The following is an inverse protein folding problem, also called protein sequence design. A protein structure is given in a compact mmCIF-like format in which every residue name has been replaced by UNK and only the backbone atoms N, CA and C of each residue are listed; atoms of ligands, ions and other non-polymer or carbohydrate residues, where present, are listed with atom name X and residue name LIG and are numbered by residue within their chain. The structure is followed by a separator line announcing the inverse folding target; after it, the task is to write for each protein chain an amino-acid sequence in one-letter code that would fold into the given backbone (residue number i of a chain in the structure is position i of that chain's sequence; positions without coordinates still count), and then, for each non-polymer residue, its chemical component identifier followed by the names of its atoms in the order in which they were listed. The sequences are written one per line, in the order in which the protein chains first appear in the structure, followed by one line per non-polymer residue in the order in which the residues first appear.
data_IF_415648695090
#
_entry.id   IF_415648695090
#
_cell.length_a   1.000
_cell.length_b   1.000
_cell.length_c   1.000
_cell.angle_alpha   90.00
_cell.angle_beta   90.00
_cell.angle_gamma   90.00
#
_symmetry.space_group_name_H-M   'P 1'
#
loop_
_entity.id
_entity.type
_entity.pdbx_description
1 polymer ?
#
# COMPACT_ATOMS: atom_id res chain seq x y z
N UNK A 1 23.03 14.18 -11.24
CA UNK A 1 21.57 13.32 -11.77
C UNK A 1 21.22 12.73 -10.70
N UNK A 2 20.11 13.11 -9.75
CA UNK A 2 19.51 12.25 -8.70
C UNK A 2 18.95 11.09 -10.09
N UNK A 3 19.30 9.59 -9.93
CA UNK A 3 18.14 8.62 -10.63
C UNK A 3 17.25 8.82 -9.69
N UNK A 4 15.89 8.69 -10.80
CA UNK A 4 14.64 8.75 -10.15
C UNK A 4 14.36 6.95 -9.93
N UNK A 5 13.63 6.50 -9.11
CA UNK A 5 13.25 5.57 -8.31
C UNK A 5 12.21 4.69 -9.59
N UNK A 6 11.43 5.25 -9.95
CA UNK A 6 10.45 5.10 -11.26
C UNK A 6 11.43 4.00 -12.26
N UNK A 7 12.69 5.06 -12.64
CA UNK A 7 12.94 4.10 -13.73
C UNK A 7 14.99 3.21 -13.53
N UNK A 8 14.49 2.77 -11.98
CA UNK A 8 15.09 1.48 -11.51
C UNK A 8 13.95 0.27 -11.22
N UNK A 9 12.95 0.50 -12.02
CA UNK A 9 12.14 -0.87 -11.83
C UNK A 9 11.28 -1.43 -12.58
N UNK A 10 11.69 -2.44 -13.06
CA UNK A 10 10.66 -3.52 -13.63
C UNK A 10 9.89 -3.50 -13.45
N UNK A 11 8.49 -3.38 -14.47
CA UNK A 11 6.87 -3.69 -14.17
C UNK A 11 6.97 -5.33 -15.20
N UNK A 12 5.93 -5.97 -14.01
CA UNK A 12 6.11 -7.55 -14.49
C UNK A 12 4.84 -7.65 -14.69
N UNK A 13 4.10 -7.31 -14.26
CA UNK A 13 2.40 -7.84 -14.61
C UNK A 13 1.42 -6.54 -13.49
N UNK A 14 0.34 -6.52 -14.19
CA UNK A 14 -0.67 -6.03 -13.48
C UNK A 14 -1.62 -6.84 -12.37
N UNK A 15 -1.70 -6.46 -11.23
CA UNK A 15 -2.33 -7.40 -9.88
C UNK A 15 -3.61 -6.81 -9.86
N UNK A 16 -3.94 -5.01 -9.73
CA UNK A 16 -5.39 -4.58 -9.92
C UNK A 16 -5.78 -3.80 -10.05
N UNK A 17 -6.19 -3.45 -10.55
CA UNK A 17 -6.92 -2.30 -11.67
C UNK A 17 -8.44 -1.67 -10.72
N UNK A 18 -8.11 -0.53 -10.36
CA UNK A 18 -8.95 0.84 -9.70
C UNK A 18 -9.38 1.32 -10.67
N UNK A 19 -10.73 2.34 -10.30
CA UNK A 19 -10.62 3.42 -10.55
C UNK A 19 -10.33 4.85 -10.34
N UNK A 20 -8.88 4.61 -9.98
CA UNK A 20 -8.18 6.12 -9.61
C UNK A 20 -6.76 5.33 -10.00
N UNK A 21 -6.55 4.27 -11.23
CA UNK A 21 -5.17 3.48 -11.49
C UNK A 21 -5.29 2.03 -11.39
N UNK A 22 -3.97 1.98 -11.88
CA UNK A 22 -3.71 0.37 -11.57
C UNK A 22 -2.47 0.09 -10.60
N UNK A 23 -2.82 -1.33 -9.93
CA UNK A 23 -1.20 -1.28 -9.16
C UNK A 23 -0.97 -2.92 -10.01
N UNK A 24 1.06 -2.93 -10.01
CA UNK A 24 1.45 -3.51 -10.73
C UNK A 24 2.44 -3.84 -9.68
N UNK A 25 2.38 -5.32 -10.04
CA UNK A 25 4.03 -6.17 -9.35
C UNK A 25 5.20 -5.51 -10.39
N UNK A 26 5.94 -5.01 -9.80
CA UNK A 26 7.45 -4.44 -10.17
C UNK A 26 8.87 -5.18 -9.29
N UNK A 27 9.97 -5.28 -9.96
CA UNK A 27 10.94 -5.48 -9.40
C UNK A 27 11.89 -4.55 -9.40
N UNK A 28 12.11 -4.38 -8.01
CA UNK A 28 13.57 -2.88 -7.96
C UNK A 28 14.86 -3.90 -7.35
N UNK A 29 15.21 -4.21 -7.74
CA UNK A 29 16.98 -4.99 -7.74
C UNK A 29 16.45 -6.65 -7.55
N UNK A 30 16.61 -7.36 -6.50
CA UNK A 30 15.86 -8.77 -6.82
C UNK A 30 14.82 -8.82 -5.70
N UNK A 31 14.41 -7.45 -5.31
CA UNK A 31 13.03 -7.41 -4.48
C UNK A 31 11.59 -7.24 -4.96
N UNK A 32 10.85 -7.69 -4.71
CA UNK A 32 9.27 -7.26 -5.28
C UNK A 32 8.65 -5.90 -4.61
N UNK A 33 8.38 -5.33 -5.17
CA UNK A 33 7.35 -4.07 -4.86
C UNK A 33 6.03 -3.79 -5.67
N UNK A 34 4.87 -3.39 -4.94
CA UNK A 34 3.48 -3.00 -5.42
C UNK A 34 3.56 -1.77 -5.81
N UNK A 35 3.62 -1.35 -7.17
CA UNK A 35 3.53 0.09 -7.81
C UNK A 35 2.52 -0.04 -8.06
N UNK A 36 1.94 1.02 -7.58
CA UNK A 36 0.17 1.86 -8.06
C UNK A 36 0.71 3.15 -8.68
N UNK A 37 0.09 3.05 -10.10
CA UNK A 37 -0.14 4.12 -11.08
C UNK A 37 -1.48 4.54 -11.15
N UNK A 38 -1.01 6.31 -11.57
CA UNK A 38 -2.49 6.86 -11.32
C UNK A 38 -1.87 7.70 -12.51
N UNK A 39 -2.92 8.10 -13.40
CA UNK A 39 -3.29 8.87 -14.30
C UNK A 39 -2.60 10.70 -13.58
N UNK A 40 -2.21 11.28 -14.28
CA UNK A 40 -1.68 12.50 -14.04
C UNK A 40 -3.06 13.93 -13.98
N UNK A 41 -4.51 12.81 -14.37
CA UNK A 41 -5.35 13.35 -14.16
C UNK A 41 -6.00 13.26 -12.83
N UNK A 42 -5.66 11.86 -12.43
CA UNK A 42 -6.01 12.00 -11.32
C UNK A 42 -4.86 11.89 -9.83
N UNK A 43 -4.19 13.15 -10.30
CA UNK A 43 -3.03 14.07 -9.15
C UNK A 43 -3.28 14.05 -7.87
N UNK A 44 -4.74 14.70 -7.79
CA UNK A 44 -5.59 15.24 -6.26
C UNK A 44 -5.40 13.98 -5.67
N UNK A 45 -6.15 12.47 -6.07
CA UNK A 45 -6.25 11.36 -5.81
C UNK A 45 -4.90 10.47 -5.10
N UNK A 46 -3.78 11.09 -5.89
CA UNK A 46 -2.18 10.46 -5.52
C UNK A 46 -1.83 11.39 -4.92
N UNK A 47 -1.78 12.59 -4.52
CA UNK A 47 -1.63 13.57 -3.30
C UNK A 47 -2.25 12.96 -2.08
N UNK A 48 -3.63 12.61 -2.18
CA UNK A 48 -4.23 12.02 -0.96
C UNK A 48 -3.61 11.14 -0.14
N UNK A 49 -3.08 9.89 -1.01
CA UNK A 49 -2.71 8.68 -0.89
C UNK A 49 -1.55 8.92 0.08
N UNK A 50 -0.47 10.16 -0.27
CA UNK A 50 0.68 10.64 -0.14
C UNK A 50 0.79 11.22 1.01
N UNK A 51 0.05 12.36 1.47
CA UNK A 51 -0.41 12.72 2.38
C UNK A 51 -0.53 12.12 3.73
N UNK A 52 -1.79 10.93 3.29
CA UNK A 52 -1.79 9.75 4.36
C UNK A 52 -0.57 9.06 4.80
N UNK A 53 0.35 8.21 3.45
CA UNK A 53 1.46 7.68 3.86
C UNK A 53 2.71 8.34 4.88
N UNK A 54 2.75 9.90 4.63
CA UNK A 54 3.89 10.52 5.17
C UNK A 54 3.52 11.48 6.29
N UNK A 55 1.76 10.89 6.96
CA UNK A 55 1.48 11.17 8.47
C UNK A 55 2.38 10.84 9.49
N UNK A 56 2.84 11.47 9.98
CA UNK A 56 3.72 11.33 11.57
C UNK A 56 3.65 10.18 12.09
N UNK A 57 4.27 8.98 12.40
CA UNK A 57 4.28 7.95 13.06
C UNK A 57 2.77 7.40 12.30
N UNK A 58 2.61 6.99 11.08
CA UNK A 58 1.91 5.84 10.44
C UNK A 58 2.66 4.48 10.08
N UNK A 59 4.09 4.69 10.00
CA UNK A 59 4.81 3.62 10.29
C UNK A 59 4.15 2.63 10.86
N UNK A 60 3.68 1.03 10.64
CA UNK A 60 3.71 0.22 11.55
C UNK A 60 3.40 -1.20 10.43
N UNK A 61 3.94 -2.00 11.33
CA UNK A 61 3.69 -3.89 10.71
C UNK A 61 3.01 -4.24 10.17
N UNK A 62 1.39 -4.00 10.88
CA UNK A 62 0.40 -4.13 10.29
C UNK A 62 -0.35 -2.86 9.51
N UNK A 63 0.04 -1.76 8.80
CA UNK A 63 -0.12 -1.11 8.09
C UNK A 63 1.19 -1.27 7.01
N UNK A 64 0.60 -0.96 5.46
CA UNK A 64 1.17 -1.16 4.26
C UNK A 64 2.19 -0.35 4.47
N UNK A 65 3.19 -1.03 4.13
CA UNK A 65 4.66 -0.28 4.03
C UNK A 65 4.76 0.75 2.84
N UNK A 66 4.68 2.07 3.07
CA UNK A 66 5.05 3.05 1.76
C UNK A 66 6.43 2.97 1.68
N UNK A 67 7.14 3.04 0.53
CA UNK A 67 8.25 3.06 0.32
C UNK A 67 8.54 4.62 -0.39
N UNK A 68 8.03 4.83 -1.10
CA UNK A 68 8.68 6.18 -2.42
C UNK A 68 7.51 6.31 -3.51
N UNK A 69 7.30 7.57 -3.62
CA UNK A 69 6.29 8.44 -4.51
C UNK A 69 7.23 8.52 -5.83
N UNK A 70 7.08 8.77 -6.69
CA UNK A 70 7.84 9.12 -8.18
C UNK A 70 7.11 9.46 -8.96
N UNK A 71 7.52 10.65 -10.02
CA UNK A 71 6.61 10.62 -11.01
C UNK A 71 7.94 9.81 -12.61
N UNK A 72 6.69 9.36 -13.41
CA UNK A 72 7.58 8.88 -14.94
C UNK A 72 6.83 9.49 -16.34
N UNK A 73 7.68 10.23 -16.74
CA UNK A 73 7.20 10.72 -18.01
C UNK A 73 7.46 9.44 -18.76
N UNK A 74 6.02 8.98 -19.53
CA UNK A 74 6.06 7.89 -20.73
C UNK A 74 5.84 8.95 -21.63
N UNK A 75 6.23 8.11 -23.39
CA UNK A 75 6.51 8.71 -24.22
C UNK A 75 4.90 9.73 -24.33
N UNK A 76 4.14 9.81 -24.07
CA UNK A 76 2.75 10.32 -24.52
C UNK A 76 2.07 11.06 -23.20
N UNK A 77 2.05 11.02 -21.75
CA UNK A 77 2.04 11.54 -20.81
C UNK A 77 2.51 11.12 -19.48
N UNK A 78 2.50 11.89 -18.56
CA UNK A 78 3.07 11.61 -17.52
C UNK A 78 2.37 10.75 -16.07
N UNK A 79 3.49 10.00 -15.84
CA UNK A 79 2.61 9.23 -15.13
C UNK A 79 3.05 9.39 -13.38
N UNK A 80 2.41 9.08 -12.35
CA UNK A 80 2.33 9.25 -11.34
C UNK A 80 2.58 7.91 -10.09
N UNK A 81 3.72 7.75 -9.93
CA UNK A 81 3.88 6.43 -9.20
C UNK A 81 4.17 6.43 -7.39
N UNK A 82 3.14 5.53 -7.18
CA UNK A 82 3.26 4.76 -5.14
C UNK A 82 3.96 3.98 -5.52
N UNK A 83 4.81 3.71 -4.76
CA UNK A 83 5.56 2.41 -4.05
C UNK A 83 5.47 1.72 -2.98
N UNK A 84 4.67 0.70 -2.69
CA UNK A 84 4.46 -0.08 -1.34
C UNK A 84 5.08 -1.51 -0.99
N UNK A 85 5.20 -1.79 -0.38
CA UNK A 85 5.59 -3.20 0.10
C UNK A 85 4.77 -4.28 -0.60
N UNK A 86 5.63 -4.95 -1.50
CA UNK A 86 4.56 -6.36 -1.99
C UNK A 86 4.14 -7.46 -1.05
N UNK A 87 2.92 -7.98 -0.77
CA UNK A 87 2.61 -9.05 -0.54
C UNK A 87 2.11 -10.50 -1.40
N UNK A 88 2.91 -11.67 -1.57
CA UNK A 88 2.46 -12.59 -2.22
C UNK A 88 1.56 -13.57 -2.31
N UNK A 89 1.19 -13.10 -0.99
CA UNK A 89 -0.33 -13.79 -0.32
C UNK A 89 -1.62 -12.99 -0.69
N UNK A 90 -1.43 -11.61 -1.23
CA UNK A 90 -2.47 -10.57 -2.30
C UNK A 90 -3.13 -9.84 -0.66
N UNK A 91 -4.44 -9.92 -1.04
CA UNK A 91 -5.33 -9.10 -0.10
C UNK A 91 -6.06 -10.55 0.78
N UNK A 92 -6.51 -9.87 1.88
CA UNK A 92 -6.94 -10.78 2.88
C UNK A 92 -8.29 -11.57 1.71
N UNK A 93 -8.82 -11.10 1.31
CA UNK A 93 -10.00 -11.81 0.14
C UNK A 93 -9.53 -12.71 -0.54
N UNK A 94 -8.66 -12.35 -1.81
CA UNK A 94 -7.38 -13.45 -2.30
C UNK A 94 -7.21 -14.40 -1.12
N UNK A 95 -6.90 -14.65 -0.11
CA UNK A 95 -5.96 -15.37 0.24
C UNK A 95 -7.15 -16.18 0.76
N UNK A 96 -8.35 -15.79 1.18
CA UNK A 96 -9.28 -17.04 1.68
C UNK A 96 -10.09 -17.42 0.65
N UNK A 97 -10.13 -16.65 -0.34
CA UNK A 97 -10.87 -17.10 -1.99
C UNK A 97 -9.82 -18.76 -1.77
N UNK A 98 -8.62 -18.99 -1.83
CA UNK A 98 -7.98 -19.84 -2.34
C UNK A 98 -7.76 -20.66 -0.98
N UNK A 99 -7.90 -20.27 0.22
CA UNK A 99 -7.57 -21.36 1.47
C UNK A 99 -8.20 -21.25 2.14
N UNK A 100 -8.28 -22.66 2.64
CA UNK A 100 -9.71 -22.75 3.99
C UNK A 100 -8.46 -22.71 5.28
N UNK A 101 -8.72 -21.86 6.23
CA UNK A 101 -7.93 -21.07 7.87
C UNK A 101 -8.54 -21.91 8.66
N UNK A 102 -7.12 -22.28 9.69
CA UNK A 102 -7.34 -22.63 11.02
C UNK A 102 -7.43 -22.10 11.80
N UNK A 103 -8.15 -22.23 13.19
CA UNK A 103 -8.39 -21.21 14.05
C UNK A 103 -7.37 -20.48 14.36
N UNK A 104 -5.96 -21.41 14.56
CA UNK A 104 -4.60 -20.54 15.37
C UNK A 104 -4.42 -19.07 13.58
N UNK A 105 -4.67 -19.86 12.79
CA UNK A 105 -4.64 -18.64 11.86
C UNK A 105 -5.37 -17.49 11.46
N UNK A 106 -6.47 -17.97 12.00
CA UNK A 106 -8.07 -16.59 12.27
C UNK A 106 -7.71 -16.29 12.90
N UNK A 107 -7.31 -16.41 14.13
CA UNK A 107 -6.76 -15.24 15.38
C UNK A 107 -5.55 -14.62 15.31
N UNK A 108 -4.47 -14.85 14.72
CA UNK A 108 -3.56 -14.27 14.02
C UNK A 108 -3.42 -12.82 12.99
N UNK A 109 -4.56 -13.29 12.27
CA UNK A 109 -4.81 -12.74 11.27
C UNK A 109 -6.14 -11.21 11.84
N UNK A 110 -7.20 -12.09 12.92
CA UNK A 110 -7.36 -10.89 13.55
C UNK A 110 -7.15 -10.12 14.06
N UNK A 111 -5.78 -10.46 15.20
CA UNK A 111 -4.90 -10.10 15.77
C UNK A 111 -4.35 -8.77 15.30
N UNK A 112 -3.61 -8.95 13.89
CA UNK A 112 -2.74 -7.85 12.83
C UNK A 112 -3.72 -7.27 12.38
N UNK A 113 -5.08 -7.54 11.94
CA UNK A 113 -6.18 -6.33 11.25
C UNK A 113 -6.25 -5.06 12.96
N UNK A 114 -6.79 -6.09 13.68
CA UNK A 114 -7.17 -5.12 15.22
C UNK A 114 -5.72 -3.99 15.62
N UNK A 115 -4.69 -4.84 15.78
CA UNK A 115 -3.59 -4.02 15.73
C UNK A 115 -3.26 -2.72 14.72
N UNK A 116 -3.58 -3.21 13.70
CA UNK A 116 -3.24 -2.35 12.58
C UNK A 116 -4.73 -1.24 12.95
N UNK A 117 -5.51 -1.75 12.82
CA UNK A 117 -6.75 -0.65 13.07
C UNK A 117 -6.28 0.16 14.63
N UNK A 118 -6.07 -0.39 15.19
CA UNK A 118 -6.13 0.43 16.38
C UNK A 118 -4.49 1.14 16.31
N UNK A 119 -3.92 0.76 15.99
CA UNK A 119 -2.89 2.12 15.63
C UNK A 119 -2.97 3.09 14.67
N UNK A 120 -4.29 3.02 13.61
CA UNK A 120 -4.72 4.25 12.91
C UNK A 120 -5.72 4.70 13.70
N UNK A 121 -6.36 4.24 14.97
CA UNK A 121 -7.42 5.04 15.59
C UNK A 121 -6.56 5.87 16.53
N UNK A 122 -5.73 5.49 17.11
CA UNK A 122 -5.03 5.86 18.52
C UNK A 122 -3.95 7.20 18.19
N UNK A 123 -3.86 7.89 18.65
CA UNK A 123 -3.22 9.43 18.90
C UNK A 123 -1.90 8.41 20.01
N UNK A 124 -0.74 9.11 19.44
CA UNK A 124 0.26 8.88 20.06
C UNK A 124 0.83 9.82 21.53
N UNK A 125 0.54 9.75 22.54
CA UNK A 125 0.56 10.86 23.66
C UNK A 125 2.21 11.19 23.82
N UNK A 126 3.09 10.49 23.27
CA UNK A 126 4.82 10.60 23.11
C UNK A 126 4.93 11.24 22.02
N UNK A 127 4.37 12.18 21.09
CA UNK A 127 4.35 12.60 19.87
C UNK A 127 3.17 13.39 19.76
N UNK A 128 2.61 13.90 20.10
CA UNK A 128 1.91 15.26 19.85
C UNK A 128 1.47 15.36 18.10
N UNK A 129 2.22 14.43 17.57
CA UNK A 129 1.76 14.42 15.93
C UNK A 129 1.45 14.12 15.36
N UNK A 130 0.89 12.45 15.91
CA UNK A 130 0.04 11.27 15.52
C UNK A 130 -1.57 12.02 15.76
N UNK A 131 -2.50 12.16 14.72
CA UNK A 131 -3.60 12.20 14.54
C UNK A 131 -4.58 10.92 14.36
N UNK A 132 -5.55 10.98 15.07
CA UNK A 132 -6.44 9.50 14.87
C UNK A 132 -6.94 10.07 13.11
N UNK A 133 -6.67 8.30 12.93
CA UNK A 133 -6.68 8.49 11.45
C UNK A 133 -8.14 7.19 11.57
N UNK A 134 -8.96 7.42 10.69
CA UNK A 134 -10.31 6.24 10.29
C UNK A 134 -9.67 6.06 9.07
N UNK A 135 -9.71 4.87 8.54
CA UNK A 135 -9.48 4.47 7.26
C UNK A 135 -10.81 4.85 6.26
N UNK A 136 -12.42 4.73 6.42
CA UNK A 136 -13.44 4.57 5.46
C UNK A 136 -13.70 3.79 4.31
N UNK A 137 -12.87 3.05 4.00
CA UNK A 137 -12.87 1.94 3.05
C UNK A 137 -12.38 0.46 3.66
N UNK A 138 -12.48 0.43 4.98
CA UNK A 138 -12.01 -0.55 5.41
C UNK A 138 -12.62 -2.00 4.83
N UNK A 139 -11.94 -2.98 4.06
CA UNK A 139 -12.75 -4.14 3.65
C UNK A 139 -11.63 -5.23 3.23
N UNK A 140 -11.99 -6.55 3.33
CA UNK A 140 -10.67 -7.63 2.98
C UNK A 140 -9.83 -7.37 1.55
N UNK A 141 -10.20 -6.84 0.58
CA UNK A 141 -9.41 -6.42 -0.77
C UNK A 141 -9.15 -4.98 -0.31
N UNK A 142 -8.36 -4.83 0.97
CA UNK A 142 -7.68 -3.63 1.21
C UNK A 142 -6.76 -4.02 2.26
N UNK A 143 -6.40 -4.99 2.57
CA UNK A 143 -5.44 -5.73 3.89
C UNK A 143 -4.37 -6.68 3.00
N UNK A 144 -3.28 -6.50 3.47
CA UNK A 144 -2.63 -7.46 2.69
C UNK A 144 -1.41 -8.20 3.66
N UNK A 145 -1.94 -8.22 5.31
CA UNK A 145 -0.88 -8.90 5.74
C UNK A 145 -1.75 -10.12 6.31
N UNK A 146 -1.33 -11.11 5.39
CA UNK A 146 -1.95 -12.87 6.27
C UNK A 146 -0.83 -13.76 6.41
N UNK A 147 -0.33 -14.22 7.23
CA UNK A 147 0.65 -16.00 7.40
C UNK A 147 1.45 -15.21 7.53
#
# INVERSE_FOLDING_TARGET
MQRTLARQITLEKVIDAGRYGSVHLGKWREDHVAVKIFSANDERSWLREIDIYQTVCLRYENILGYIAVDNKDASTYTQLWLFNGYHENGSVYDYLMTHTITIPILIKMMLSIASGLCHLHMPIDSTNDKVALVHRDLKTKKIYHVV
#
